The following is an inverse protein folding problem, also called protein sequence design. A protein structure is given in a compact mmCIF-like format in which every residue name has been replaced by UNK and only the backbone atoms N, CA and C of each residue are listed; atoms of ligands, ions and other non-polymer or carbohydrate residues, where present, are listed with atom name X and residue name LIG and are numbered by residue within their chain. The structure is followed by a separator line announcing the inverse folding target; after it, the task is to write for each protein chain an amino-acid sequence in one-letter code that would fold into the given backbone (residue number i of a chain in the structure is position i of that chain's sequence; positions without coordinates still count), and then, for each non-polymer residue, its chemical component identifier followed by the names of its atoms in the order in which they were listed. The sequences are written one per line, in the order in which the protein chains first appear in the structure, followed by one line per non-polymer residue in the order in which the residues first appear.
data_IF_150254885454
#
_entry.id   IF_150254885454
#
_cell.length_a   1.000
_cell.length_b   1.000
_cell.length_c   1.000
_cell.angle_alpha   90.00
_cell.angle_beta   90.00
_cell.angle_gamma   90.00
#
_symmetry.space_group_name_H-M   'P 1'
#
loop_
_entity.id
_entity.type
_entity.pdbx_description
1 polymer ?
#
# COMPACT_ATOMS: atom_id res chain seq x y z
N UNK A 1 46.86 74.69 -38.64
CA UNK A 1 46.38 73.75 -38.69
C UNK A 1 46.61 72.52 -37.83
N UNK A 2 45.44 71.52 -37.81
CA UNK A 2 44.40 71.55 -36.76
C UNK A 2 44.53 70.77 -35.86
N UNK A 3 43.68 70.76 -34.15
CA UNK A 3 43.15 69.77 -33.37
C UNK A 3 42.08 68.87 -33.91
N UNK A 4 42.30 67.67 -33.97
CA UNK A 4 41.53 66.69 -34.62
C UNK A 4 40.80 65.77 -33.27
N UNK A 5 39.53 66.30 -32.72
CA UNK A 5 38.85 65.90 -31.86
C UNK A 5 38.54 64.65 -31.91
N UNK A 6 38.60 63.80 -31.15
CA UNK A 6 37.89 61.83 -30.74
C UNK A 6 36.96 62.57 -30.03
N UNK A 7 35.87 61.01 -30.89
CA UNK A 7 34.60 61.45 -30.92
C UNK A 7 34.63 60.47 -29.59
N UNK A 8 33.90 60.15 -28.85
CA UNK A 8 33.44 58.97 -27.67
C UNK A 8 32.42 58.46 -28.10
N UNK A 9 32.45 57.12 -28.39
CA UNK A 9 31.42 56.21 -29.20
C UNK A 9 31.08 55.57 -27.49
N UNK A 10 29.66 55.63 -26.94
CA UNK A 10 29.28 55.06 -25.65
C UNK A 10 28.94 53.57 -25.90
N UNK A 11 29.29 52.49 -25.87
CA UNK A 11 29.54 51.62 -25.59
C UNK A 11 28.43 50.89 -24.84
N UNK A 12 27.37 50.37 -25.24
CA UNK A 12 26.01 50.32 -24.36
C UNK A 12 25.87 49.20 -23.72
N UNK A 13 26.54 49.06 -22.31
CA UNK A 13 26.48 47.32 -21.77
C UNK A 13 24.96 47.20 -21.24
N UNK A 14 24.36 46.27 -22.04
CA UNK A 14 23.11 45.72 -21.59
C UNK A 14 23.76 44.06 -20.62
N UNK A 15 23.53 44.59 -19.72
CA UNK A 15 23.55 43.80 -19.13
C UNK A 15 22.03 42.76 -18.88
N UNK A 16 22.83 41.20 -18.88
CA UNK A 16 21.84 40.00 -18.86
C UNK A 16 21.95 40.34 -17.11
N UNK A 17 20.01 40.87 -16.97
CA UNK A 17 19.76 39.90 -15.45
C UNK A 17 19.42 38.50 -15.93
N UNK A 18 20.05 37.76 -15.33
CA UNK A 18 19.77 36.42 -15.25
C UNK A 18 18.37 36.74 -14.83
N UNK A 19 17.56 36.07 -15.26
CA UNK A 19 15.61 35.82 -14.37
C UNK A 19 15.71 34.57 -13.84
N UNK A 20 15.96 34.91 -12.03
CA UNK A 20 15.88 34.20 -11.01
C UNK A 20 14.85 33.09 -11.13
N UNK A 21 15.37 31.73 -11.47
CA UNK A 21 14.48 30.61 -11.61
C UNK A 21 13.98 30.69 -10.37
N UNK A 22 12.59 30.79 -10.28
CA UNK A 22 11.31 30.23 -8.72
C UNK A 22 11.97 29.35 -8.46
N UNK A 23 11.94 28.23 -7.66
CA UNK A 23 12.16 27.63 -6.74
C UNK A 23 11.56 26.66 -7.13
N UNK A 24 11.93 25.54 -7.79
CA UNK A 24 10.82 24.41 -8.25
C UNK A 24 10.27 23.70 -6.74
N UNK A 25 9.04 24.12 -6.94
CA UNK A 25 8.98 22.61 -5.61
C UNK A 25 9.06 21.30 -5.86
N UNK A 26 9.46 20.82 -4.53
CA UNK A 26 9.72 19.22 -4.36
C UNK A 26 8.64 18.29 -4.75
N UNK A 27 9.37 17.62 -5.76
CA UNK A 27 8.57 16.18 -6.06
C UNK A 27 8.74 15.19 -5.07
N UNK A 28 7.73 15.28 -4.72
CA UNK A 28 7.42 14.02 -3.46
C UNK A 28 6.63 12.54 -3.96
N UNK A 29 5.93 12.77 -4.82
CA UNK A 29 5.03 11.53 -5.33
C UNK A 29 5.26 11.45 -6.73
N UNK A 30 5.15 9.71 -7.43
CA UNK A 30 5.46 9.74 -8.31
C UNK A 30 4.60 8.34 -8.92
N UNK A 31 3.53 8.83 -9.64
CA UNK A 31 2.20 8.40 -10.05
C UNK A 31 2.83 6.87 -11.44
N UNK A 32 1.92 5.80 -11.05
CA UNK A 32 1.62 4.52 -12.01
C UNK A 32 0.92 4.35 -12.33
N UNK A 33 0.59 3.61 -13.63
CA UNK A 33 -0.68 3.35 -14.04
C UNK A 33 -1.74 3.07 -15.39
N UNK A 34 -1.63 2.70 -16.24
CA UNK A 34 -2.51 2.65 -17.61
C UNK A 34 -1.41 2.78 -18.36
N UNK A 35 -0.23 2.24 -18.29
CA UNK A 35 1.18 1.91 -19.16
C UNK A 35 1.62 2.98 -19.19
N UNK A 36 1.40 3.87 -18.20
CA UNK A 36 2.43 5.03 -17.78
C UNK A 36 3.05 5.04 -16.91
N UNK A 37 4.35 5.45 -16.20
CA UNK A 37 4.53 6.18 -14.96
C UNK A 37 5.67 6.82 -14.66
N UNK A 38 5.90 7.96 -14.02
CA UNK A 38 6.77 8.98 -13.67
C UNK A 38 7.73 8.72 -12.99
N UNK A 39 8.21 7.19 -12.52
CA UNK A 39 9.77 6.66 -12.56
C UNK A 39 9.74 5.75 -13.37
N UNK A 40 10.90 4.63 -12.60
CA UNK A 40 11.59 3.39 -13.63
C UNK A 40 12.29 3.04 -12.78
N UNK A 41 12.38 1.27 -13.01
CA UNK A 41 13.63 0.67 -12.44
C UNK A 41 14.78 1.08 -11.84
N UNK A 42 15.23 1.94 -12.11
CA UNK A 42 16.78 2.67 -11.91
C UNK A 42 16.35 3.65 -10.59
N UNK A 43 14.90 4.04 -10.32
CA UNK A 43 14.99 4.86 -9.13
C UNK A 43 14.50 4.32 -7.83
N UNK A 44 15.42 3.42 -7.68
CA UNK A 44 15.25 2.84 -6.27
C UNK A 44 15.86 3.62 -4.99
N UNK A 45 16.64 4.29 -5.27
CA UNK A 45 17.14 4.88 -4.24
C UNK A 45 15.83 6.47 -3.38
N UNK A 46 15.17 6.45 -4.14
CA UNK A 46 14.26 7.72 -4.52
C UNK A 46 12.90 7.09 -3.91
N UNK A 47 12.36 5.98 -4.66
CA UNK A 47 11.12 5.22 -4.66
C UNK A 47 10.80 3.83 -3.70
N UNK A 48 12.03 3.72 -3.27
CA UNK A 48 12.64 2.46 -3.14
C UNK A 48 12.52 0.77 -4.31
N UNK A 49 13.01 -0.30 -3.51
CA UNK A 49 12.72 -1.40 -4.40
C UNK A 49 11.58 -1.39 -5.37
N UNK A 50 9.89 -1.43 -4.40
CA UNK A 50 8.95 -1.95 -4.67
C UNK A 50 8.26 -0.71 -5.60
N UNK A 51 8.57 0.39 -4.95
CA UNK A 51 7.69 1.64 -5.97
C UNK A 51 9.04 1.56 -7.60
N UNK A 52 9.92 1.76 -7.25
CA UNK A 52 10.66 1.87 -8.42
C UNK A 52 9.99 0.15 -9.38
N UNK A 53 10.14 -1.05 -8.94
CA UNK A 53 9.94 -1.74 -9.81
C UNK A 53 8.31 -1.94 -10.07
N UNK A 54 6.97 -1.38 -9.29
CA UNK A 54 6.00 -0.64 -9.85
C UNK A 54 5.82 -0.10 -10.86
N UNK A 55 6.56 1.30 -11.03
CA UNK A 55 6.68 1.80 -11.85
C UNK A 55 7.67 1.34 -13.24
N UNK A 56 8.60 0.20 -13.22
CA UNK A 56 9.03 -0.34 -14.27
C UNK A 56 7.85 -1.58 -14.76
N UNK A 57 7.01 -2.70 -14.44
CA UNK A 57 6.40 -3.34 -14.46
C UNK A 57 5.03 -1.95 -15.43
N UNK A 58 4.87 -1.40 -14.99
CA UNK A 58 3.73 -0.59 -15.43
C UNK A 58 4.36 -0.08 -16.55
N UNK A 59 5.68 0.75 -16.76
CA UNK A 59 6.34 0.82 -18.32
C UNK A 59 6.53 -0.23 -19.18
N UNK A 60 6.53 -1.48 -18.71
CA UNK A 60 6.35 -2.86 -19.73
C UNK A 60 5.04 -3.26 -19.57
N UNK A 61 4.07 -2.46 -19.70
CA UNK A 61 2.94 -3.19 -19.82
C UNK A 61 2.20 -4.34 -19.11
N UNK A 62 2.91 -4.21 -17.95
CA UNK A 62 1.97 -5.56 -16.97
C UNK A 62 1.03 -4.94 -16.68
N UNK A 63 -0.10 -5.67 -16.16
CA UNK A 63 -1.17 -5.03 -15.61
C UNK A 63 -1.29 -5.01 -14.51
N UNK A 64 -0.62 -3.45 -13.90
CA UNK A 64 -0.43 -2.91 -12.60
C UNK A 64 -1.59 -2.36 -12.11
N UNK A 65 -2.26 -2.67 -11.16
CA UNK A 65 -2.94 -1.45 -10.47
C UNK A 65 -2.83 -0.10 -10.01
N UNK A 66 -3.50 0.66 -10.51
CA UNK A 66 -2.68 2.20 -10.93
C UNK A 66 -2.52 2.66 -9.26
N UNK A 67 -1.81 3.56 -8.76
CA UNK A 67 -0.98 4.12 -7.47
C UNK A 67 -0.62 5.46 -7.57
N UNK A 68 0.68 5.12 -6.61
CA UNK A 68 1.94 6.17 -6.31
C UNK A 68 2.74 6.02 -5.42
N UNK A 69 3.84 6.72 -5.40
CA UNK A 69 4.85 5.93 -4.70
C UNK A 69 5.15 7.63 -3.70
N UNK A 70 4.93 8.01 -2.72
CA UNK A 70 5.78 8.73 -1.57
C UNK A 70 7.08 8.29 -1.88
N UNK A 71 7.67 9.88 -2.10
CA UNK A 71 9.42 9.07 -2.32
C UNK A 71 9.94 8.83 -0.88
N UNK A 72 11.26 8.42 -0.57
CA UNK A 72 12.66 8.31 0.54
C UNK A 72 12.77 9.70 1.26
N UNK A 73 12.85 10.65 0.28
CA UNK A 73 13.17 12.14 0.79
C UNK A 73 12.31 12.66 1.85
N UNK A 74 10.59 12.04 2.03
CA UNK A 74 9.66 12.52 2.78
C UNK A 74 9.73 11.52 4.18
N UNK A 75 10.91 10.46 3.96
CA UNK A 75 11.03 9.31 5.19
C UNK A 75 11.82 10.31 5.98
N UNK A 76 13.06 11.51 5.21
CA UNK A 76 14.39 11.80 5.73
C UNK A 76 13.53 13.08 6.53
N UNK A 77 12.56 13.90 5.27
CA UNK A 77 11.89 15.12 6.14
C UNK A 77 11.41 15.06 7.12
N UNK A 78 10.57 13.68 7.42
CA UNK A 78 9.58 13.41 8.02
C UNK A 78 10.27 13.16 9.59
N UNK A 79 11.64 12.24 10.12
CA UNK A 79 12.32 12.20 11.17
C UNK A 79 13.02 13.93 11.24
N UNK A 80 13.24 14.90 10.78
CA UNK A 80 14.03 15.87 10.52
C UNK A 80 13.29 17.01 11.12
N UNK A 81 11.73 17.04 10.78
CA UNK A 81 10.70 17.78 11.37
C UNK A 81 9.91 17.06 12.35
N UNK A 82 10.31 16.69 13.23
CA UNK A 82 9.46 16.07 14.60
C UNK A 82 8.27 15.75 14.01
N UNK A 83 8.28 14.59 12.68
CA UNK A 83 7.82 13.67 12.40
C UNK A 83 6.27 14.41 11.67
N UNK A 84 6.70 15.33 11.13
CA UNK A 84 5.43 16.38 10.67
C UNK A 84 6.01 16.08 9.06
N UNK A 85 4.54 16.28 7.80
CA UNK A 85 5.00 16.15 6.29
C UNK A 85 5.84 17.33 5.17
N UNK A 86 6.17 17.49 4.66
CA UNK A 86 6.67 19.08 4.06
C UNK A 86 5.43 19.37 3.66
N UNK A 87 4.76 20.57 3.47
CA UNK A 87 3.49 21.54 3.20
C UNK A 87 3.11 20.93 2.30
N UNK A 88 3.92 20.95 1.16
CA UNK A 88 3.58 20.91 -0.34
C UNK A 88 2.80 19.05 -0.77
N UNK A 89 3.07 18.14 0.63
CA UNK A 89 2.74 16.63 -0.04
C UNK A 89 1.70 16.68 -0.19
N UNK A 90 0.36 17.34 0.94
CA UNK A 90 -0.65 16.68 0.97
C UNK A 90 -1.22 17.57 -0.75
N UNK A 91 -1.08 18.05 -1.00
CA UNK A 91 -1.97 18.22 -2.81
C UNK A 91 -0.88 17.97 -3.91
N UNK A 92 -0.04 17.20 -3.58
CA UNK A 92 1.01 16.04 -4.09
C UNK A 92 0.07 14.42 -4.27
N UNK A 93 -0.38 14.25 -2.82
CA UNK A 93 -0.78 12.71 -2.47
C UNK A 93 -2.55 13.05 -3.62
N UNK A 94 -3.19 14.16 -3.07
CA UNK A 94 -4.60 14.29 -4.03
C UNK A 94 -4.62 14.15 -5.35
N UNK A 95 -3.46 14.63 -5.91
CA UNK A 95 -3.16 14.52 -7.41
C UNK A 95 -3.40 12.91 -7.72
N UNK A 96 -2.22 12.43 -6.72
CA UNK A 96 -2.03 11.26 -6.59
C UNK A 96 -3.14 10.17 -7.19
N UNK A 97 -4.39 10.35 -5.61
CA UNK A 97 -5.56 10.05 -5.77
C UNK A 97 -6.44 10.23 -6.92
N UNK A 98 -6.99 11.42 -7.50
CA UNK A 98 -7.41 12.00 -8.76
C UNK A 98 -7.32 11.24 -9.74
N UNK A 99 -5.96 10.90 -9.89
CA UNK A 99 -5.35 10.02 -10.97
C UNK A 99 -5.75 8.70 -10.78
N UNK A 100 -5.76 7.89 -9.61
CA UNK A 100 -6.10 6.72 -9.69
C UNK A 100 -7.92 7.18 -9.99
N UNK A 101 -8.49 8.09 -9.12
CA UNK A 101 -10.39 7.98 -9.49
C UNK A 101 -10.09 8.24 -10.81
N UNK A 102 -9.51 8.75 -11.73
CA UNK A 102 -9.81 8.71 -13.49
C UNK A 102 -9.72 7.41 -13.84
N UNK A 103 -8.38 6.56 -13.62
CA UNK A 103 -8.09 5.44 -14.05
C UNK A 103 -9.37 4.25 -13.60
N UNK A 104 -9.40 4.34 -12.43
CA UNK A 104 -10.56 3.38 -12.08
C UNK A 104 -12.37 3.32 -11.73
N UNK A 105 -12.36 4.60 -12.50
CA UNK A 105 -13.87 4.77 -12.37
C UNK A 105 -14.52 5.20 -10.97
N UNK A 106 -13.55 5.58 -9.79
CA UNK A 106 -14.53 5.04 -8.76
C UNK A 106 -13.49 6.59 -8.10
N UNK A 107 -14.65 6.77 -6.44
CA UNK A 107 -13.89 8.18 -6.10
C UNK A 107 -13.24 7.17 -4.57
N UNK A 108 -12.62 8.42 -4.02
CA UNK A 108 -11.62 8.48 -2.90
C UNK A 108 -12.83 8.22 -1.66
N UNK A 109 -13.55 7.60 -1.21
CA UNK A 109 -14.52 7.88 0.46
C UNK A 109 -15.78 7.93 -0.61
N UNK A 110 -16.09 7.60 -1.62
CA UNK A 110 -17.51 7.52 -1.88
C UNK A 110 -18.67 6.54 -1.15
N UNK A 111 -19.67 7.15 -0.80
CA UNK A 111 -20.51 6.36 -0.04
C UNK A 111 -21.95 6.16 -0.41
N UNK A 112 -21.97 6.26 -1.69
CA UNK A 112 -22.91 5.53 -2.95
C UNK A 112 -22.62 4.79 -3.85
N UNK A 113 -21.85 5.19 -4.37
CA UNK A 113 -21.14 4.18 -5.44
C UNK A 113 -20.07 3.08 -4.92
N UNK A 114 -19.33 2.26 -6.03
CA UNK A 114 -18.21 1.57 -5.57
C UNK A 114 -16.86 2.58 -5.18
N UNK A 115 -16.38 2.57 -3.86
CA UNK A 115 -15.52 3.29 -3.47
C UNK A 115 -13.96 2.98 -3.82
N UNK A 116 -13.43 3.67 -4.51
CA UNK A 116 -11.63 3.94 -4.37
C UNK A 116 -11.43 3.43 -3.42
N UNK A 117 -10.66 2.20 -3.20
CA UNK A 117 -10.13 1.54 -1.72
C UNK A 117 -8.90 1.45 -2.56
N UNK A 118 -7.99 1.71 -0.86
CA UNK A 118 -6.03 1.47 -1.38
C UNK A 118 -5.64 0.67 -0.41
N UNK A 119 -4.28 0.29 -1.23
CA UNK A 119 -3.45 -0.53 -0.08
C UNK A 119 -2.21 0.50 -0.02
N UNK A 120 -1.93 0.52 1.44
CA UNK A 120 -0.65 1.25 1.44
C UNK A 120 0.34 0.31 2.11
N UNK A 121 1.78 0.24 1.54
CA UNK A 121 2.78 -0.88 1.54
C UNK A 121 4.19 0.23 1.36
N UNK A 122 5.10 -0.16 2.58
CA UNK A 122 6.61 0.43 2.78
C UNK A 122 7.43 -0.16 1.68
N UNK A 123 8.05 0.48 1.38
CA UNK A 123 9.47 0.25 -0.09
C UNK A 123 10.51 0.85 0.46
N UNK A 124 11.24 -0.44 1.05
CA UNK A 124 12.69 0.74 1.31
C UNK A 124 13.72 0.33 -0.06
N UNK A 125 14.47 1.03 -0.14
CA UNK A 125 15.57 0.28 -1.09
C UNK A 125 16.26 -0.59 -1.40
N UNK A 126 16.30 -1.39 -0.24
CA UNK A 126 16.75 -3.01 -0.37
C UNK A 126 15.28 -3.75 0.48
N UNK A 127 15.32 -4.94 -0.09
CA UNK A 127 14.29 -5.46 0.16
C UNK A 127 14.33 -5.71 1.98
N UNK A 128 13.65 -5.46 3.07
CA UNK A 128 13.45 -6.00 4.06
C UNK A 128 12.73 -6.85 4.56
N UNK A 129 11.91 -8.55 4.32
CA UNK A 129 10.93 -9.02 4.16
C UNK A 129 10.39 -9.53 5.89
N UNK A 130 9.41 -9.05 5.75
CA UNK A 130 8.52 -9.27 7.14
C UNK A 130 8.78 -7.90 7.87
N UNK A 131 9.54 -7.05 7.61
CA UNK A 131 9.93 -5.96 8.27
C UNK A 131 9.07 -4.55 8.71
N UNK A 132 8.09 -4.90 7.68
CA UNK A 132 7.38 -3.76 7.34
C UNK A 132 6.00 -4.04 7.18
N UNK A 133 4.71 -3.61 7.89
CA UNK A 133 3.58 -3.51 7.59
C UNK A 133 2.88 -3.39 6.26
N UNK A 134 1.96 -3.92 5.83
CA UNK A 134 0.89 -3.55 4.84
C UNK A 134 -0.35 -3.67 5.44
N UNK A 135 -0.89 -2.29 4.85
CA UNK A 135 -2.36 -1.67 4.98
C UNK A 135 -3.45 -2.31 3.81
N UNK A 136 -4.24 -2.80 4.11
CA UNK A 136 -5.00 -3.19 2.53
C UNK A 136 -7.00 -2.65 3.14
N UNK A 137 -7.21 -2.32 2.27
CA UNK A 137 -8.88 -1.87 1.69
C UNK A 137 -8.55 -0.67 2.97
N UNK A 138 -7.97 0.52 2.51
CA UNK A 138 -7.68 1.64 3.40
C UNK A 138 -8.76 2.55 2.59
N UNK A 139 -9.67 3.34 3.35
CA UNK A 139 -10.50 4.29 2.86
C UNK A 139 -12.18 3.08 3.53
N UNK A 140 -12.30 2.24 3.77
CA UNK A 140 -13.25 1.71 4.51
C UNK A 140 -13.95 2.15 5.81
N UNK A 141 -15.35 2.45 5.93
CA UNK A 141 -15.58 3.55 7.40
C UNK A 141 -17.13 2.42 6.99
N UNK A 142 -18.08 3.02 8.20
CA UNK A 142 -19.01 2.64 8.32
C UNK A 142 -20.43 3.23 6.81
N UNK A 143 -19.96 3.72 6.10
CA UNK A 143 -20.94 4.27 5.43
C UNK A 143 -20.29 3.91 3.60
N UNK A 144 -18.78 3.59 3.50
CA UNK A 144 -18.43 2.77 2.37
C UNK A 144 -18.24 1.66 2.17
N UNK A 145 -18.52 0.98 3.58
CA UNK A 145 -18.86 -0.47 3.23
C UNK A 145 -19.76 -0.60 3.35
N UNK A 146 -21.28 0.15 3.10
CA UNK A 146 -22.36 0.05 2.72
C UNK A 146 -22.69 0.55 0.94
N UNK A 147 -21.32 1.16 0.97
CA UNK A 147 -21.65 1.33 -0.91
C UNK A 147 -20.74 0.01 -1.18
N UNK A 148 -19.59 -0.38 -1.12
CA UNK A 148 -18.89 -1.47 -1.14
C UNK A 148 -19.85 -3.13 -1.21
N UNK A 149 -20.64 -3.07 -0.52
CA UNK A 149 -22.02 -4.08 -1.00
C UNK A 149 -22.97 -4.39 -1.77
N UNK A 150 -23.51 -2.94 -1.33
CA UNK A 150 -23.98 -2.15 -2.77
C UNK A 150 -23.56 -2.47 -4.30
N UNK A 151 -22.58 -2.11 -4.44
CA UNK A 151 -21.65 -1.87 -5.18
C UNK A 151 -21.12 -3.80 -6.09
N UNK A 152 -20.98 -4.69 -4.87
CA UNK A 152 -20.58 -5.46 -5.50
C UNK A 152 -21.82 -7.01 -4.97
N UNK A 153 -22.60 -6.82 -4.70
CA UNK A 153 -24.00 -7.37 -4.12
C UNK A 153 -23.77 -8.31 -3.52
N UNK A 154 -22.10 -8.59 -2.51
CA UNK A 154 -21.82 -9.02 -1.75
C UNK A 154 -21.52 -8.85 -0.54
N UNK A 155 -22.80 -8.99 0.42
CA UNK A 155 -22.86 -8.52 1.81
C UNK A 155 -21.49 -8.73 2.91
N UNK A 156 -21.29 -10.24 2.59
CA UNK A 156 -20.17 -10.91 3.37
C UNK A 156 -18.42 -10.15 3.01
N UNK A 157 -18.62 -10.07 1.93
CA UNK A 157 -17.22 -9.80 1.12
C UNK A 157 -16.67 -8.50 1.77
N UNK A 158 -17.80 -7.62 1.80
CA UNK A 158 -17.73 -5.99 2.25
C UNK A 158 -17.49 -5.92 3.84
N UNK A 159 -17.81 -6.88 4.08
CA UNK A 159 -18.25 -6.59 5.84
C UNK A 159 -16.89 -7.75 5.70
N UNK A 160 -16.33 -8.04 5.30
CA UNK A 160 -14.71 -9.41 5.66
C UNK A 160 -13.18 -8.31 5.66
N UNK A 161 -13.20 -7.23 4.19
CA UNK A 161 -12.96 -6.53 4.61
C UNK A 161 -12.94 -5.34 5.32
N UNK A 162 -13.70 -4.91 5.92
CA UNK A 162 -13.63 -3.89 6.60
C UNK A 162 -13.27 -4.28 7.98
N UNK A 163 -13.85 -5.63 8.34
CA UNK A 163 -13.24 -5.83 9.51
C UNK A 163 -11.92 -6.23 10.15
N UNK A 164 -11.04 -6.77 8.63
CA UNK A 164 -9.52 -6.89 8.38
C UNK A 164 -8.92 -5.40 8.22
N UNK A 165 -10.01 -4.47 7.74
CA UNK A 165 -8.89 -3.16 7.75
C UNK A 165 -8.99 -2.43 8.95
N UNK A 166 -9.99 -2.67 9.96
CA UNK A 166 -10.04 -2.29 11.34
C UNK A 166 -8.92 -3.00 12.24
N UNK A 167 -8.60 -4.61 12.23
CA UNK A 167 -7.52 -4.83 12.66
C UNK A 167 -6.24 -4.77 12.20
N UNK A 168 -5.94 -4.54 10.74
CA UNK A 168 -4.38 -4.28 10.47
C UNK A 168 -4.00 -3.03 11.01
N UNK A 169 -5.12 -2.06 10.26
CA UNK A 169 -5.17 -0.49 10.95
C UNK A 169 -4.90 -0.34 12.34
N UNK A 170 -6.11 -1.04 12.96
CA UNK A 170 -5.92 -0.48 14.66
C UNK A 170 -4.11 -1.35 15.25
N UNK A 171 -3.73 -2.22 14.49
CA UNK A 171 -2.30 -2.84 15.16
C UNK A 171 -1.36 -2.13 14.05
N UNK A 172 -1.61 -1.54 13.28
CA UNK A 172 0.02 -1.20 12.06
C UNK A 172 -0.35 0.33 12.89
N UNK A 173 -1.31 1.29 12.59
CA UNK A 173 -1.29 2.72 12.84
C UNK A 173 -1.74 3.18 14.39
N UNK A 174 -2.62 2.67 14.65
CA UNK A 174 -2.95 2.60 16.08
C UNK A 174 -2.28 2.07 17.50
N UNK A 175 -1.50 1.19 17.21
CA UNK A 175 -1.11 0.94 18.52
C UNK A 175 -1.57 -0.58 18.90
N UNK A 176 -2.67 -0.82 18.34
CA UNK A 176 -3.40 -2.16 19.11
C UNK A 176 -2.83 -3.03 18.96
N UNK A 177 -1.61 -3.61 19.58
CA UNK A 177 -0.60 -4.56 19.65
C UNK A 177 -0.57 -5.59 20.96
N UNK A 178 0.11 -6.76 21.19
CA UNK A 178 0.07 -7.29 22.32
C UNK A 178 0.52 -6.83 23.26
N UNK A 179 0.46 -6.71 24.26
CA UNK A 179 1.06 -6.05 25.59
C UNK A 179 1.89 -7.09 26.24
N UNK A 180 2.63 -7.02 27.39
CA UNK A 180 3.55 -7.38 27.68
C UNK A 180 2.42 -8.59 29.13
N UNK A 181 2.78 -9.32 28.67
CA UNK A 181 1.79 -10.40 29.93
C UNK A 181 0.45 -11.26 28.98
N UNK A 182 0.45 -10.65 27.86
CA UNK A 182 -0.82 -11.38 26.58
C UNK A 182 -0.35 -12.16 25.78
N UNK A 183 -0.87 -13.28 26.04
CA UNK A 183 -0.31 -14.71 25.17
C UNK A 183 -0.65 -14.22 23.39
N UNK A 184 -2.06 -14.04 23.12
CA UNK A 184 -2.29 -13.49 22.31
C UNK A 184 -2.44 -12.03 21.34
N UNK A 185 -2.25 -11.92 20.08
CA UNK A 185 -2.62 -10.73 19.54
C UNK A 185 -4.25 -10.48 20.03
N UNK A 186 -4.53 -9.25 20.14
CA UNK A 186 -6.01 -8.63 20.55
C UNK A 186 -6.93 -9.20 19.74
N UNK A 187 -6.79 -8.88 19.03
CA UNK A 187 -7.95 -8.95 17.23
C UNK A 187 -8.50 -10.29 17.63
N UNK A 188 -7.17 -11.12 17.92
CA UNK A 188 -7.53 -12.45 17.16
C UNK A 188 -8.44 -13.45 18.62
N UNK A 189 -8.26 -12.66 19.75
CA UNK A 189 -8.11 -12.93 21.01
C UNK A 189 -10.05 -12.58 20.49
N UNK A 190 -10.36 -11.46 20.31
CA UNK A 190 -11.35 -11.00 20.04
C UNK A 190 -12.21 -12.08 19.20
N UNK A 191 -11.62 -12.68 17.92
CA UNK A 191 -12.23 -13.32 17.02
C UNK A 191 -12.31 -14.61 17.58
N UNK A 192 -11.49 -15.17 18.24
CA UNK A 192 -11.61 -16.79 19.30
C UNK A 192 -12.99 -16.39 19.74
N UNK A 193 -12.96 -15.66 21.14
CA UNK A 193 -14.17 -15.65 22.24
C UNK A 193 -15.22 -15.16 21.28
N UNK A 194 -15.63 -14.57 20.10
CA UNK A 194 -16.51 -14.10 19.09
C UNK A 194 -17.14 -15.88 18.84
N UNK A 195 -16.34 -16.56 18.20
CA UNK A 195 -16.47 -17.98 18.08
C UNK A 195 -16.94 -18.96 18.99
N UNK A 196 -16.16 -18.67 20.05
CA UNK A 196 -16.71 -19.58 21.41
C UNK A 196 -17.97 -18.80 21.88
N UNK A 197 -18.69 -18.23 21.71
CA UNK A 197 -19.93 -17.69 22.40
C UNK A 197 -20.87 -17.77 21.09
N UNK A 198 -20.38 -17.43 19.79
CA UNK A 198 -21.84 -17.75 18.58
C UNK A 198 -21.48 -19.62 18.40
N UNK A 199 -20.51 -20.24 18.29
CA UNK A 199 -20.74 -21.49 17.69
C UNK A 199 -20.21 -22.69 19.12
N UNK A 200 -20.02 -22.04 19.97
CA UNK A 200 -19.36 -22.89 20.60
C UNK A 200 -18.03 -24.15 20.66
N UNK A 201 -17.09 -23.15 19.47
CA UNK A 201 -15.76 -23.58 19.40
C UNK A 201 -15.09 -22.04 18.32
N UNK A 202 -14.25 -22.23 18.65
CA UNK A 202 -13.36 -21.37 18.26
C UNK A 202 -12.55 -21.90 17.09
N UNK A 203 -12.27 -23.20 16.31
CA UNK A 203 -11.64 -23.98 15.44
C UNK A 203 -12.21 -23.86 14.51
N UNK A 204 -13.29 -23.11 14.04
CA UNK A 204 -14.11 -22.70 12.86
C UNK A 204 -13.22 -21.27 11.92
N UNK A 205 -13.39 -22.04 10.65
CA UNK A 205 -12.16 -21.34 9.86
C UNK A 205 -13.25 -20.04 9.54
N UNK A 206 -12.61 -18.45 9.27
CA UNK A 206 -12.71 -17.33 9.30
C UNK A 206 -14.03 -17.45 8.39
N UNK A 207 -13.41 -18.11 6.61
CA UNK A 207 -13.85 -18.28 5.96
C UNK A 207 -15.55 -18.53 6.21
N UNK A 208 -15.68 -19.79 6.95
CA UNK A 208 -17.73 -19.74 7.33
C UNK A 208 -18.01 -18.73 7.99
N UNK A 209 -17.55 -17.74 8.85
CA UNK A 209 -18.34 -16.91 9.29
C UNK A 209 -19.65 -16.41 8.13
N UNK A 210 -20.60 -16.00 8.68
CA UNK A 210 -21.56 -15.16 7.94
C UNK A 210 -21.06 -13.28 7.88
N UNK A 211 -22.04 -12.85 6.99
CA UNK A 211 -22.14 -11.34 6.88
C UNK A 211 -22.77 -10.14 8.63
N UNK A 212 -23.35 -11.32 9.40
CA UNK A 212 -24.19 -10.61 10.63
C UNK A 212 -23.33 -11.16 11.40
N UNK A 213 -22.18 -11.99 11.30
CA UNK A 213 -20.92 -12.24 12.37
C UNK A 213 -19.66 -11.14 12.13
N UNK A 214 -19.30 -11.29 10.91
CA UNK A 214 -18.29 -9.87 10.73
C UNK A 214 -18.92 -8.18 10.80
N UNK A 215 -20.29 -7.92 10.47
CA UNK A 215 -20.62 -6.74 11.61
C UNK A 215 -20.58 -6.49 12.80
N UNK A 216 -20.65 -7.87 13.44
CA UNK A 216 -20.36 -7.67 15.20
C UNK A 216 -18.97 -8.04 15.30
N UNK A 217 -17.74 -8.56 14.72
CA UNK A 217 -17.01 -8.28 14.80
C UNK A 217 -16.26 -6.91 14.38
N UNK A 218 -17.03 -6.51 13.54
CA UNK A 218 -15.92 -4.61 13.19
C UNK A 218 -16.94 -4.01 14.63
N UNK A 219 -17.74 -4.02 15.32
CA UNK A 219 -18.44 -3.41 16.26
C UNK A 219 -17.66 -3.75 17.40
N UNK A 220 -17.15 -4.93 18.06
CA UNK A 220 -16.15 -5.37 19.32
C UNK A 220 -14.81 -4.99 18.32
N UNK A 221 -14.04 -4.77 17.22
CA UNK A 221 -12.85 -4.22 17.08
C UNK A 221 -13.12 -3.02 17.39
N UNK A 222 -13.86 -2.41 17.01
CA UNK A 222 -13.77 -0.60 17.22
C UNK A 222 -14.02 -0.40 18.59
N UNK A 223 -14.71 -1.56 19.21
CA UNK A 223 -14.28 -1.07 21.19
C UNK A 223 -13.11 -1.65 21.38
N UNK A 224 -12.49 -2.29 20.93
CA UNK A 224 -11.21 -2.86 21.03
C UNK A 224 -10.12 -1.72 20.96
N UNK A 225 -10.05 -1.30 19.62
CA UNK A 225 -9.49 0.15 19.57
C UNK A 225 -9.97 1.38 20.77
N UNK A 226 -10.96 1.51 20.94
CA UNK A 226 -11.45 2.68 21.91
C UNK A 226 -10.74 2.36 23.01
N UNK A 227 -11.13 1.82 23.39
CA UNK A 227 -10.51 0.92 25.05
C UNK A 227 -9.24 0.54 25.43
N UNK A 228 -8.44 0.29 23.97
CA UNK A 228 -6.98 0.10 24.17
C UNK A 228 -6.33 1.68 24.06
N UNK A 229 -6.79 2.04 23.00
CA UNK A 229 -5.96 4.12 22.09
C UNK A 229 -6.56 5.01 23.27
N UNK A 230 -7.82 4.74 23.61
CA UNK A 230 -8.72 6.38 23.93
C UNK A 230 -9.47 6.74 22.90
N UNK A 231 -9.23 6.59 21.52
CA UNK A 231 -9.56 7.34 20.31
C UNK A 231 -10.35 6.36 19.59
N UNK A 232 -11.23 6.72 18.73
CA UNK A 232 -12.23 6.05 18.09
C UNK A 232 -11.40 5.61 17.04
N UNK A 233 -11.85 4.95 16.06
CA UNK A 233 -11.40 4.44 14.40
C UNK A 233 -11.76 5.80 13.59
N UNK A 234 -10.40 6.26 12.66
CA UNK A 234 -10.78 7.24 12.16
C UNK A 234 -11.91 6.85 11.12
N UNK A 235 -12.88 7.57 10.52
CA UNK A 235 -13.96 7.44 9.64
C UNK A 235 -13.70 8.09 8.62
N UNK A 236 -12.86 9.23 8.32
CA UNK A 236 -12.28 9.86 7.47
C UNK A 236 -11.57 9.48 6.42
N UNK A 237 -11.46 8.98 5.20
CA UNK A 237 -10.25 8.16 4.13
C UNK A 237 -8.81 8.63 4.37
N UNK A 238 -8.92 10.33 4.67
CA UNK A 238 -7.60 11.17 4.18
C UNK A 238 -7.27 11.51 5.50
N UNK A 239 -7.57 10.98 6.46
CA UNK A 239 -7.01 10.70 7.82
C UNK A 239 -6.32 9.59 7.98
N UNK A 240 -7.28 8.56 7.26
CA UNK A 240 -6.45 7.04 7.77
C UNK A 240 -5.66 6.98 6.54
N UNK A 241 -5.77 7.64 5.37
CA UNK A 241 -4.22 7.76 4.59
C UNK A 241 -2.92 8.33 4.67
N UNK A 242 -3.12 9.52 5.82
CA UNK A 242 -2.48 10.36 6.88
C UNK A 242 -1.76 9.27 7.50
N UNK A 243 -2.20 8.65 8.08
CA UNK A 243 -2.31 7.74 9.53
C UNK A 243 -1.13 6.44 9.10
N UNK A 244 -1.71 6.00 8.29
CA UNK A 244 -0.95 4.91 7.12
C UNK A 244 0.26 5.06 6.84
N UNK A 245 0.40 6.62 6.04
CA UNK A 245 1.95 6.92 5.61
C UNK A 245 3.01 7.20 6.91
N UNK A 246 2.37 8.13 8.01
CA UNK A 246 3.00 7.89 8.75
C UNK A 246 3.78 6.42 9.70
N UNK A 247 2.55 6.04 10.16
CA UNK A 247 2.82 4.34 10.66
C UNK A 247 3.78 3.76 10.12
N UNK A 248 4.00 4.13 8.32
CA UNK A 248 5.04 3.27 7.51
C UNK A 248 6.26 3.98 7.51
N UNK A 249 6.40 5.75 7.60
CA UNK A 249 7.42 5.99 7.89
C UNK A 249 8.01 5.84 9.12
N UNK A 250 7.53 5.84 10.70
CA UNK A 250 7.57 5.56 12.00
C UNK A 250 8.35 4.08 11.89
N UNK A 251 7.56 3.04 11.07
CA UNK A 251 8.14 1.70 11.19
C UNK A 251 9.90 1.94 10.81
N UNK A 252 10.27 2.53 9.99
CA UNK A 252 11.55 2.90 9.44
C UNK A 252 12.70 2.84 10.93
N UNK A 253 11.55 3.78 11.98
CA UNK A 253 12.97 3.56 13.33
C UNK A 253 12.68 2.83 14.48
N UNK A 254 11.66 1.29 14.26
CA UNK A 254 11.40 0.30 15.08
C UNK A 254 12.38 -0.78 15.10
N UNK A 255 12.21 -1.13 16.32
CA UNK A 255 13.79 -2.17 17.49
C UNK A 255 13.75 -2.95 15.83
N UNK A 256 12.88 -3.87 15.54
CA UNK A 256 12.88 -5.13 14.51
C UNK A 256 13.91 -4.73 13.56
N UNK A 257 13.36 -3.02 12.67
CA UNK A 257 13.95 -2.71 11.49
C UNK A 257 15.36 -2.10 12.01
N UNK A 258 15.83 -1.28 12.82
CA UNK A 258 17.25 -0.92 13.37
C UNK A 258 18.23 -2.42 13.46
N UNK A 259 17.45 -3.21 14.47
CA UNK A 259 18.08 -4.37 14.36
C UNK A 259 18.63 -5.09 13.12
N UNK A 260 17.55 -5.69 12.44
CA UNK A 260 17.46 -6.01 10.67
C UNK A 260 19.00 -4.84 9.81
N UNK A 261 18.64 -3.57 10.12
CA UNK A 261 19.38 -2.86 9.00
C UNK A 261 21.41 -2.72 9.86
N UNK A 262 21.41 -2.82 11.02
CA UNK A 262 22.85 -3.50 11.66
C UNK A 262 23.08 -4.63 11.10
N UNK A 263 22.35 -5.61 10.85
CA UNK A 263 22.82 -7.37 10.42
C UNK A 263 23.02 -6.83 8.88
N UNK A 264 22.14 -6.34 8.15
CA UNK A 264 22.71 -6.12 7.03
C UNK A 264 23.62 -4.75 6.27
N UNK A 265 23.78 -4.54 6.97
CA UNK A 265 24.73 -3.02 6.66
C UNK A 265 23.99 -2.18 6.07
N UNK A 266 22.74 -1.82 6.15
CA UNK A 266 21.55 -1.04 5.38
C UNK A 266 21.62 0.39 6.21
N UNK A 267 22.13 1.49 5.35
CA UNK A 267 22.13 2.90 6.14
C UNK A 267 20.51 3.14 6.44
N UNK A 268 20.58 3.84 7.53
CA UNK A 268 19.84 4.44 8.49
C UNK A 268 19.19 5.70 7.41
N UNK A 269 19.65 6.14 6.91
CA UNK A 269 19.67 7.66 6.11
C UNK A 269 18.88 7.61 4.63
N UNK A 270 19.03 6.02 3.93
CA UNK A 270 18.25 5.74 2.82
C UNK A 270 16.88 5.65 2.99
N UNK A 271 16.28 5.60 4.82
CA UNK A 271 14.41 5.91 4.71
C UNK A 271 13.83 5.09 3.98
N UNK A 272 12.57 4.97 3.85
CA UNK A 272 12.11 4.33 3.32
C UNK A 272 10.52 4.95 2.78
N UNK A 273 10.31 4.27 1.21
CA UNK A 273 9.48 4.99 0.48
C UNK A 273 7.70 4.23 0.64
N UNK A 274 6.37 5.17 0.72
CA UNK A 274 5.23 4.44 0.97
C UNK A 274 4.24 4.05 -0.38
N UNK A 275 4.48 3.38 -0.70
CA UNK A 275 3.18 2.91 -2.19
C UNK A 275 1.83 2.64 -2.00
N UNK A 276 1.40 4.06 -2.18
CA UNK A 276 -0.33 4.32 -2.48
C UNK A 276 -0.64 3.30 -3.43
N UNK A 277 -1.52 2.53 -3.80
CA UNK A 277 -1.88 1.76 -4.83
C UNK A 277 -3.51 1.44 -4.48
N UNK A 278 -3.90 0.68 -5.76
CA UNK A 278 -6.05 0.89 -5.80
C UNK A 278 -6.05 -0.93 -5.38
N UNK A 279 -6.74 -1.02 -4.74
CA UNK A 279 -7.23 -2.22 -4.58
C UNK A 279 -7.66 -2.88 -5.78
N UNK A 280 -7.12 -4.47 -5.42
CA UNK A 280 -7.91 -5.31 -6.28
C UNK A 280 -8.39 -6.66 -5.22
N UNK A 281 -9.13 -7.71 -5.59
CA UNK A 281 -9.92 -8.26 -4.58
C UNK A 281 -10.17 -9.52 -4.98
N UNK A 282 -8.98 -10.66 -4.33
CA UNK A 282 -8.69 -12.32 -4.86
C UNK A 282 -9.31 -12.47 -3.36
N UNK A 283 -10.98 -12.22 -2.48
CA UNK A 283 -11.76 -12.29 -1.79
C UNK A 283 -13.25 -12.81 -2.24
N UNK A 284 -13.54 -12.02 -3.74
CA UNK A 284 -14.66 -12.27 -4.03
C UNK A 284 -15.39 -12.89 -4.34
N UNK A 285 -15.20 -14.14 -4.18
CA UNK A 285 -15.87 -15.62 -4.63
C UNK A 285 -14.38 -16.86 -5.28
N UNK A 286 -15.18 -17.69 -5.71
CA UNK A 286 -14.41 -18.90 -6.60
C UNK A 286 -13.83 -18.65 -7.94
N UNK A 287 -14.37 -17.43 -8.33
CA UNK A 287 -13.17 -16.62 -9.61
C UNK A 287 -12.33 -15.74 -9.03
N UNK A 288 -11.89 -15.99 -8.33
CA UNK A 288 -11.30 -14.56 -7.64
C UNK A 288 -10.00 -15.30 -6.83
N UNK A 289 -8.84 -14.83 -6.90
CA UNK A 289 -7.41 -15.59 -6.07
C UNK A 289 -6.44 -14.43 -5.98
N UNK A 290 -5.53 -14.91 -4.27
CA UNK A 290 -4.41 -14.12 -4.57
C UNK A 290 -3.15 -15.48 -4.63
N UNK A 291 -1.69 -15.29 -5.12
CA UNK A 291 -0.95 -16.10 -4.61
C UNK A 291 0.36 -15.18 -5.04
N UNK A 292 1.66 -16.12 -5.16
CA UNK A 292 2.90 -15.34 -5.10
C UNK A 292 3.21 -16.98 -6.47
N UNK A 293 4.53 -16.83 -6.86
CA UNK A 293 4.79 -17.07 -7.96
C UNK A 293 6.48 -16.67 -8.51
N UNK A 294 7.36 -17.59 -8.55
CA UNK A 294 8.72 -17.11 -9.16
C UNK A 294 8.42 -18.24 -10.54
N UNK A 295 9.28 -16.92 -11.69
CA UNK A 295 9.37 -17.66 -12.95
C UNK A 295 10.21 -18.61 -12.80
N UNK A 296 11.14 -19.51 -12.17
CA UNK A 296 11.72 -20.27 -12.24
C UNK A 296 11.57 -20.96 -10.56
N UNK A 297 12.14 -22.27 -10.58
CA UNK A 297 11.73 -22.82 -9.05
C UNK A 297 12.96 -22.49 -8.29
N UNK A 298 12.61 -21.53 -7.45
CA UNK A 298 13.88 -20.97 -6.47
C UNK A 298 14.58 -22.09 -5.50
N UNK A 299 14.60 -23.22 -5.45
CA UNK A 299 15.04 -24.46 -4.89
C UNK A 299 16.52 -24.96 -6.00
N UNK A 300 15.81 -25.56 -7.11
CA UNK A 300 16.89 -26.27 -7.46
C UNK A 300 17.10 -25.65 -9.10
N UNK A 301 17.00 -24.19 -9.60
CA UNK A 301 16.73 -23.55 -10.69
C UNK A 301 16.46 -23.92 -11.20
N UNK A 302 15.68 -24.74 -11.97
CA UNK A 302 15.00 -25.63 -12.79
C UNK A 302 13.99 -24.63 -13.44
N UNK A 303 13.86 -24.63 -15.11
CA UNK A 303 12.70 -23.32 -15.55
C UNK A 303 11.37 -23.55 -15.03
N UNK A 304 10.75 -23.89 -14.14
CA UNK A 304 9.46 -24.38 -13.61
C UNK A 304 8.65 -23.25 -13.46
N UNK A 305 6.91 -23.38 -13.45
CA UNK A 305 6.86 -22.30 -13.04
C UNK A 305 6.04 -22.42 -11.72
N UNK A 306 6.72 -21.90 -10.46
CA UNK A 306 6.80 -22.64 -9.23
C UNK A 306 6.09 -21.24 -8.41
N UNK A 307 5.34 -21.64 -7.53
CA UNK A 307 4.56 -20.84 -6.98
C UNK A 307 2.84 -21.43 -6.18
N UNK A 308 2.65 -20.32 -5.33
CA UNK A 308 1.51 -21.33 -4.34
C UNK A 308 0.13 -20.18 -4.43
N UNK A 309 -0.98 -20.23 -4.36
CA UNK A 309 -2.12 -19.47 -4.61
C UNK A 309 -3.67 -19.89 -3.26
N UNK A 310 -4.39 -18.91 -3.01
CA UNK A 310 -5.42 -19.46 -2.93
C UNK A 310 -6.30 -18.70 -3.56
N UNK A 311 -7.89 -19.15 -3.64
CA UNK A 311 -9.03 -18.78 -4.55
C UNK A 311 -9.53 -18.47 -3.26
N UNK A 312 -10.94 -17.16 -3.29
CA UNK A 312 -11.36 -16.15 -2.40
C UNK A 312 -10.62 -16.09 -0.94
N UNK A 313 -9.82 -15.56 -1.78
CA UNK A 313 -8.65 -15.71 0.03
C UNK A 313 -7.89 -13.64 -0.83
N UNK A 314 -7.39 -13.11 0.07
CA UNK A 314 -6.58 -11.83 0.29
C UNK A 314 -5.34 -11.79 0.34
N UNK A 315 -4.48 -11.43 -0.14
CA UNK A 315 -2.66 -11.86 0.01
C UNK A 315 -2.26 -12.14 1.07
N UNK A 316 -2.46 -11.81 2.12
CA UNK A 316 -2.64 -11.82 3.57
C UNK A 316 -2.67 -13.50 4.19
N UNK A 317 -3.82 -13.75 3.46
CA UNK A 317 -4.08 -15.20 3.93
C UNK A 317 -3.04 -16.05 3.28
N UNK A 318 -2.27 -16.02 1.73
CA UNK A 318 -1.32 -17.03 1.13
C UNK A 318 -0.31 -16.60 2.18
N UNK A 319 0.12 -15.49 3.19
CA UNK A 319 1.50 -15.45 4.10
C UNK A 319 1.32 -15.79 4.88
N UNK A 320 0.14 -15.77 5.96
CA UNK A 320 -0.51 -16.05 7.09
C UNK A 320 0.03 -17.60 7.50
N UNK A 321 -0.27 -18.33 5.88
CA UNK A 321 -0.22 -19.46 6.24
C UNK A 321 -1.44 -20.72 7.17
N UNK A 322 -2.80 -19.98 7.29
CA UNK A 322 -3.98 -19.86 8.23
C UNK A 322 -4.84 -20.84 7.11
N UNK A 323 -4.53 -20.83 5.71
CA UNK A 323 -5.18 -21.61 4.52
C UNK A 323 -3.83 -22.64 3.89
N UNK A 324 -4.52 -23.69 3.75
CA UNK A 324 -3.09 -24.62 2.68
C UNK A 324 -3.25 -23.92 1.29
N UNK A 325 -2.06 -23.37 1.00
CA UNK A 325 -2.15 -22.53 -0.42
C UNK A 325 -2.48 -23.94 -1.32
N UNK A 326 -2.39 -23.80 -2.93
CA UNK A 326 -2.25 -24.66 -4.09
C UNK A 326 -1.30 -24.55 -4.75
N UNK A 327 -0.69 -25.07 -5.71
CA UNK A 327 0.77 -24.91 -6.47
C UNK A 327 -0.25 -24.13 -7.52
N UNK A 328 0.68 -23.15 -8.05
CA UNK A 328 0.03 -22.65 -8.85
C UNK A 328 -0.01 -22.95 -10.01
N UNK A 329 0.73 -24.39 -10.37
CA UNK A 329 0.18 -24.81 -12.11
C UNK A 329 -1.41 -25.66 -11.88
N UNK A 330 -2.37 -25.45 -10.48
CA UNK A 330 -3.99 -25.81 -10.55
C UNK A 330 -4.42 -24.56 -10.82
N UNK A 331 -3.78 -23.69 -11.10
CA UNK A 331 -4.55 -22.48 -11.65
C UNK A 331 -4.74 -22.84 -13.27
N UNK A 332 -4.13 -23.66 -13.81
CA UNK A 332 -4.47 -23.80 -15.53
C UNK A 332 -5.91 -24.60 -15.55
N UNK A 333 -6.22 -25.17 -14.38
CA UNK A 333 -7.83 -25.58 -14.28
C UNK A 333 -8.55 -24.79 -13.83
N UNK A 334 -8.66 -24.45 -12.95
CA UNK A 334 -9.39 -23.49 -12.02
C UNK A 334 -9.69 -22.16 -13.05
N UNK A 335 -8.62 -21.36 -12.87
CA UNK A 335 -8.75 -20.05 -14.23
C UNK A 335 -7.92 -19.83 -15.12
N UNK A 336 -7.88 -20.70 -16.26
CA UNK A 336 -6.86 -21.25 -17.33
C UNK A 336 -7.05 -19.95 -18.05
N UNK A 337 -7.57 -18.72 -18.15
CA UNK A 337 -7.74 -17.46 -18.43
C UNK A 337 -6.60 -16.74 -17.63
N UNK A 338 -6.76 -16.87 -16.76
CA UNK A 338 -6.10 -15.94 -15.58
C UNK A 338 -4.52 -16.75 -15.97
N UNK A 339 -4.46 -18.17 -15.53
CA UNK A 339 -2.93 -18.96 -15.96
C UNK A 339 -2.15 -18.42 -17.34
N UNK A 340 -3.11 -18.42 -17.93
CA UNK A 340 -2.40 -18.12 -19.38
C UNK A 340 -1.68 -16.75 -19.47
N UNK A 341 -2.69 -15.63 -19.23
CA UNK A 341 -1.82 -14.02 -18.75
C UNK A 341 -0.95 -13.73 -18.04
N UNK A 342 -1.13 -15.05 -16.76
CA UNK A 342 0.65 -15.09 -15.99
C UNK A 342 1.44 -15.53 -16.98
N UNK A 343 0.96 -16.48 -17.70
CA UNK A 343 2.23 -17.12 -18.50
C UNK A 343 2.66 -16.11 -19.75
N UNK A 344 2.02 -15.39 -19.97
CA UNK A 344 2.68 -13.97 -20.76
C UNK A 344 2.94 -13.17 -19.84
N UNK A 345 2.67 -13.01 -18.79
CA UNK A 345 4.06 -11.90 -17.33
C UNK A 345 4.93 -12.82 -17.42
N UNK A 346 5.25 -14.36 -17.21
CA UNK A 346 6.40 -14.61 -16.82
C UNK A 346 6.90 -14.74 -17.74
N UNK A 347 6.61 -14.87 -19.22
CA UNK A 347 7.99 -14.50 -20.26
C UNK A 347 8.31 -13.20 -20.86
N UNK A 348 7.93 -12.03 -20.33
CA UNK A 348 8.06 -11.09 -20.34
C UNK A 348 9.23 -10.78 -19.24
N UNK A 349 9.52 -11.17 -18.19
CA UNK A 349 10.28 -11.26 -16.54
C UNK A 349 11.05 -12.21 -17.39
#
# INVERSE_FOLDING_TARGET
MPKKKKVARKVSRRGFQAVARKPKTPRYVYKFGEGKADGNGSMKPLLGGKGANLAEMTRISLPVPPGFTITTEVCTYFYAHKRSYPPSLQAQIEKGIANMERIMGTKFGDTEKMPLLVAVRSGARDSMPGMMDTILNLGLNDETVKALVRATNNERFAWDCYRRFIQMYGDVVMGVQKREGEDHEPFESVIEHFKDERYGRHDIDDSKLNAADYQELVARFKKLVKDRTGQAFPNDPWEQLKGAAGAVFGSWMNDRAIVYRRKYNIPEEWGTAVNVQAMVYGNTGANSGSGVAFTRNPANGEDEFYGEFLIDAQGEDVVAGVRTPQPVIELKKLMPKCYAELLKVRAIL
#
